data_IF_692662305932
#
_entry.id   IF_692662305932
#
_cell.length_a   1.000
_cell.length_b   1.000
_cell.length_c   1.000
_cell.angle_alpha   90.00
_cell.angle_beta   90.00
_cell.angle_gamma   90.00
#
_symmetry.space_group_name_H-M   'P 1'
#
loop_
_entity.id
_entity.type
_entity.pdbx_description
1 polymer ?
#
# COMPACT_ATOMS: atom_id res chain seq x y z
N UNK A 1 -14.34 30.78 -6.95
CA UNK A 1 -15.56 29.66 -6.80
C UNK A 1 -14.88 28.86 -5.94
N UNK A 2 -15.84 28.06 -4.64
CA UNK A 2 -15.46 27.36 -3.82
C UNK A 2 -14.90 25.80 -4.34
N UNK A 3 -13.66 25.41 -3.60
CA UNK A 3 -12.80 24.27 -4.34
C UNK A 3 -13.90 22.93 -4.29
N UNK A 4 -14.60 23.18 -3.18
CA UNK A 4 -16.07 21.82 -3.17
C UNK A 4 -16.93 22.08 -4.20
N UNK A 5 -16.91 22.98 -4.68
CA UNK A 5 -18.26 23.24 -5.86
C UNK A 5 -17.56 21.95 -6.61
N UNK A 6 -16.52 21.84 -7.18
CA UNK A 6 -15.74 20.85 -8.57
C UNK A 6 -16.27 19.48 -7.82
N UNK A 7 -16.13 19.09 -6.66
CA UNK A 7 -16.86 17.79 -6.37
C UNK A 7 -18.05 17.42 -5.96
N UNK A 8 -19.17 18.40 -6.28
CA UNK A 8 -20.37 18.15 -6.49
C UNK A 8 -20.55 17.43 -7.46
N UNK A 9 -22.33 17.01 -7.60
CA UNK A 9 -22.87 16.50 -9.10
C UNK A 9 -22.28 15.70 -9.15
N UNK A 10 -23.14 14.63 -10.50
CA UNK A 10 -23.21 13.11 -11.05
C UNK A 10 -23.25 12.22 -9.64
N UNK A 11 -22.75 10.98 -10.07
CA UNK A 11 -23.12 9.85 -9.16
C UNK A 11 -21.86 9.45 -8.69
N UNK A 12 -21.83 8.52 -7.76
CA UNK A 12 -20.76 7.78 -6.79
C UNK A 12 -20.05 7.05 -7.80
N UNK A 13 -20.23 6.79 -8.62
CA UNK A 13 -19.45 6.12 -9.99
C UNK A 13 -18.70 7.05 -11.11
N UNK A 14 -18.92 8.52 -10.71
CA UNK A 14 -17.84 9.10 -11.65
C UNK A 14 -17.16 9.90 -10.82
N UNK A 15 -15.75 9.69 -10.92
CA UNK A 15 -14.99 10.54 -10.28
C UNK A 15 -14.77 12.18 -9.81
N UNK A 16 -15.83 12.41 -11.10
CA UNK A 16 -16.00 13.86 -11.02
C UNK A 16 -14.82 14.82 -11.60
N UNK A 17 -15.05 15.90 -10.81
CA UNK A 17 -13.61 16.60 -10.98
C UNK A 17 -12.31 17.03 -9.83
N UNK A 18 -12.45 15.95 -9.02
CA UNK A 18 -11.51 15.05 -8.12
C UNK A 18 -9.85 15.49 -8.63
N UNK A 19 -9.61 15.11 -9.52
CA UNK A 19 -8.54 15.24 -10.56
C UNK A 19 -7.87 16.90 -10.66
N UNK A 20 -9.12 17.36 -10.78
CA UNK A 20 -8.79 18.93 -11.14
C UNK A 20 -8.47 19.37 -9.72
N UNK A 21 -8.99 19.07 -8.46
CA UNK A 21 -8.94 19.55 -7.23
C UNK A 21 -7.77 19.03 -6.42
N UNK A 22 -7.14 17.88 -6.92
CA UNK A 22 -5.88 17.74 -6.93
C UNK A 22 -4.90 18.49 -6.91
N UNK A 23 -4.77 18.88 -8.65
CA UNK A 23 -4.03 19.65 -9.43
C UNK A 23 -4.05 21.21 -9.15
N UNK A 24 -5.63 21.58 -8.51
CA UNK A 24 -5.46 22.79 -7.54
C UNK A 24 -4.55 22.73 -5.89
N UNK A 25 -4.58 21.61 -5.34
CA UNK A 25 -4.13 21.63 -4.28
C UNK A 25 -2.02 21.68 -4.28
N UNK A 26 -2.16 21.03 -5.17
CA UNK A 26 -0.69 21.06 -5.80
C UNK A 26 -0.09 22.37 -6.11
N UNK A 27 -0.70 23.13 -6.93
CA UNK A 27 -0.70 24.45 -7.38
C UNK A 27 -0.54 25.37 -5.78
N UNK A 28 -1.38 24.94 -5.23
CA UNK A 28 -1.53 25.61 -4.04
C UNK A 28 -2.19 25.32 -2.71
N UNK A 29 -0.98 24.87 -2.20
CA UNK A 29 -1.65 24.11 -0.56
C UNK A 29 -2.29 24.34 0.13
N UNK A 30 -2.70 25.72 0.22
CA UNK A 30 -3.72 26.32 0.74
C UNK A 30 -5.10 25.99 0.57
N UNK A 31 -5.43 25.29 -0.47
CA UNK A 31 -6.85 24.85 -0.66
C UNK A 31 -6.70 23.52 0.13
N UNK A 32 -5.65 22.83 0.63
CA UNK A 32 -5.47 21.27 1.42
C UNK A 32 -6.67 21.69 2.19
N UNK A 33 -6.69 22.55 3.54
CA UNK A 33 -7.79 22.02 4.40
C UNK A 33 -9.20 22.34 4.23
N UNK A 34 -9.26 22.96 3.03
CA UNK A 34 -10.88 23.28 2.53
C UNK A 34 -11.08 22.21 2.12
N UNK A 35 -10.58 21.29 1.30
CA UNK A 35 -10.97 20.09 0.95
C UNK A 35 -10.75 18.80 2.20
N UNK A 36 -9.42 19.11 2.92
CA UNK A 36 -9.92 18.29 4.15
C UNK A 36 -11.63 18.23 5.00
N UNK A 37 -11.71 19.43 4.60
CA UNK A 37 -13.06 19.57 5.98
C UNK A 37 -14.13 18.91 4.97
N UNK A 38 -14.06 18.90 3.80
CA UNK A 38 -14.95 18.04 2.64
C UNK A 38 -15.11 16.33 3.01
N UNK A 39 -14.31 15.99 3.36
CA UNK A 39 -13.61 14.53 4.09
C UNK A 39 -15.10 14.00 4.93
N UNK A 40 -15.62 15.22 5.75
CA UNK A 40 -16.41 15.04 6.75
C UNK A 40 -18.13 15.73 6.47
N UNK A 41 -17.90 16.03 5.01
CA UNK A 41 -18.94 17.03 4.34
C UNK A 41 -20.47 15.52 4.71
N UNK A 42 -21.82 16.38 4.67
CA UNK A 42 -22.74 15.68 4.68
C UNK A 42 -23.57 14.71 3.45
N UNK A 43 -22.58 15.65 2.47
CA UNK A 43 -23.04 14.72 0.91
C UNK A 43 -22.12 13.98 0.43
N UNK A 44 -22.47 12.55 0.51
CA UNK A 44 -21.35 11.37 0.47
C UNK A 44 -20.56 11.60 -0.24
N UNK A 45 -21.24 12.29 -1.83
CA UNK A 45 -20.70 12.27 -3.18
C UNK A 45 -19.36 13.32 -2.42
N UNK A 46 -19.42 13.97 -2.16
CA UNK A 46 -18.42 15.72 -1.69
C UNK A 46 -17.50 14.85 -0.78
N UNK A 47 -17.82 13.87 -0.07
CA UNK A 47 -17.11 13.24 1.25
C UNK A 47 -16.41 12.23 0.67
N UNK A 48 -16.55 11.65 -0.68
CA UNK A 48 -15.82 10.42 -0.82
C UNK A 48 -14.54 10.95 -2.33
N UNK A 49 -15.33 12.09 -2.49
CA UNK A 49 -14.04 12.45 -3.85
C UNK A 49 -13.27 13.68 -3.10
N UNK A 50 -13.66 13.67 -1.92
CA UNK A 50 -12.35 14.75 -0.91
C UNK A 50 -11.06 13.88 -0.41
N UNK A 51 -11.82 12.78 0.23
CA UNK A 51 -11.29 11.41 0.30
C UNK A 51 -9.94 10.67 -0.46
N UNK A 52 -10.91 10.96 -2.16
CA UNK A 52 -9.91 10.73 -2.74
C UNK A 52 -8.77 11.36 -3.16
N UNK A 53 -9.18 12.99 -3.24
CA UNK A 53 -8.28 13.78 -3.50
C UNK A 53 -7.28 14.12 -2.48
N UNK A 54 -7.51 14.21 -1.45
CA UNK A 54 -6.67 14.10 -0.15
C UNK A 54 -5.53 12.67 -0.32
N UNK A 55 -6.27 11.55 -0.59
CA UNK A 55 -5.57 10.55 -1.04
C UNK A 55 -4.38 10.55 -1.77
N UNK A 56 -4.80 10.85 -2.99
CA UNK A 56 -3.64 11.02 -4.49
C UNK A 56 -2.56 12.47 -3.92
N UNK A 57 -3.30 13.54 -3.42
CA UNK A 57 -2.35 14.48 -3.47
C UNK A 57 -1.31 13.90 -1.94
N UNK A 58 -2.10 13.18 -0.88
CA UNK A 58 -0.66 12.66 0.15
C UNK A 58 0.06 11.75 -0.84
N UNK A 59 0.23 11.09 -1.65
CA UNK A 59 1.12 10.44 -2.61
C UNK A 59 2.17 11.44 -3.08
N UNK A 60 2.04 13.14 -2.82
CA UNK A 60 3.20 13.87 -3.86
C UNK A 60 3.57 14.26 -2.71
N UNK A 61 2.58 14.99 -1.48
CA UNK A 61 2.97 15.88 -0.38
C UNK A 61 1.87 15.38 0.42
N UNK A 62 2.98 14.39 1.48
CA UNK A 62 2.31 13.85 2.62
C UNK A 62 2.21 14.60 3.66
N UNK A 63 3.51 15.49 4.27
CA UNK A 63 3.40 16.52 5.14
C UNK A 63 2.08 17.74 5.00
N UNK A 64 1.18 17.89 4.32
CA UNK A 64 0.08 18.03 4.76
C UNK A 64 -0.58 17.79 5.02
N UNK A 65 -0.56 16.27 5.65
CA UNK A 65 -1.46 15.64 6.29
C UNK A 65 -0.74 15.78 7.92
N UNK A 66 -0.14 16.07 8.13
CA UNK A 66 0.60 16.46 9.67
C UNK A 66 -0.26 16.59 10.96
N UNK A 67 -1.02 17.88 10.69
CA UNK A 67 -1.88 18.61 10.92
C UNK A 67 -3.00 17.95 11.44
N UNK A 68 -3.24 16.79 10.87
CA UNK A 68 -4.30 15.99 10.34
C UNK A 68 -4.90 15.03 10.90
N UNK A 69 -3.72 14.26 11.36
CA UNK A 69 -3.35 13.40 11.84
C UNK A 69 -4.58 12.29 13.01
N UNK A 70 -4.75 13.46 13.80
CA UNK A 70 -5.60 13.23 15.00
C UNK A 70 -7.34 13.00 14.41
N UNK A 71 -7.64 13.70 13.30
CA UNK A 71 -8.58 13.51 13.06
C UNK A 71 -9.00 12.70 11.90
N UNK A 72 -7.80 12.06 11.45
CA UNK A 72 -7.88 10.79 10.34
C UNK A 72 -8.00 9.60 10.81
N UNK A 73 -7.50 9.78 12.20
CA UNK A 73 -7.79 8.33 12.91
C UNK A 73 -9.04 8.13 13.89
N UNK A 74 -9.50 9.59 14.57
CA UNK A 74 -10.28 9.02 15.18
C UNK A 74 -11.77 9.79 14.65
N UNK A 75 -11.76 10.67 13.74
CA UNK A 75 -12.76 11.08 13.59
C UNK A 75 -13.07 10.76 11.83
N UNK A 76 -12.59 10.62 10.75
CA UNK A 76 -13.17 10.39 9.71
C UNK A 76 -12.80 8.59 9.79
N UNK A 77 -12.06 8.13 10.34
CA UNK A 77 -12.06 6.84 10.50
C UNK A 77 -13.77 6.55 10.86
N UNK A 78 -14.21 6.92 11.95
CA UNK A 78 -15.45 6.71 12.32
C UNK A 78 -16.76 6.63 11.04
N UNK A 79 -16.30 6.96 9.90
CA UNK A 79 -17.21 6.82 8.65
C UNK A 79 -17.60 5.75 8.51
N UNK A 80 -18.89 5.17 8.46
CA UNK A 80 -18.86 4.48 7.62
C UNK A 80 -18.88 3.47 6.14
N UNK A 81 -19.10 5.12 5.45
CA UNK A 81 -18.88 5.00 3.63
C UNK A 81 -17.57 3.81 3.14
N UNK A 82 -18.25 3.15 2.59
CA UNK A 82 -16.88 2.49 2.21
C UNK A 82 -15.87 3.25 1.44
N UNK A 83 -15.73 4.19 0.25
CA UNK A 83 -15.10 4.69 -0.11
C UNK A 83 -14.35 5.81 0.55
N UNK A 84 -14.76 6.27 1.64
CA UNK A 84 -14.19 6.48 2.59
C UNK A 84 -12.95 6.08 3.33
N UNK A 85 -13.42 4.57 4.01
CA UNK A 85 -12.71 3.68 4.69
C UNK A 85 -11.74 2.99 3.51
N UNK A 86 -11.45 2.77 2.41
CA UNK A 86 -11.04 2.17 1.32
C UNK A 86 -9.56 3.55 1.36
N UNK A 87 -9.93 5.18 1.10
CA UNK A 87 -9.17 6.01 1.09
C UNK A 87 -8.28 6.31 1.89
N UNK A 88 -8.75 6.18 3.43
CA UNK A 88 -8.15 6.31 4.44
C UNK A 88 -7.16 5.10 4.71
N UNK A 89 -7.60 3.79 4.32
CA UNK A 89 -6.67 2.83 3.94
C UNK A 89 -5.64 2.92 3.44
N UNK A 90 -5.75 3.76 2.82
CA UNK A 90 -4.26 3.96 1.55
C UNK A 90 -3.35 5.43 2.28
N UNK A 91 -4.39 6.69 3.08
CA UNK A 91 -3.40 7.39 3.85
C UNK A 91 -2.35 6.86 4.97
N UNK A 92 -2.88 6.11 5.93
CA UNK A 92 -2.75 5.72 7.09
C UNK A 92 -0.88 5.12 7.04
N UNK A 93 -0.73 4.73 6.39
CA UNK A 93 0.69 4.19 5.99
C UNK A 93 1.51 5.86 5.38
N UNK A 94 1.06 6.30 4.97
CA UNK A 94 1.71 7.74 4.90
C UNK A 94 1.89 9.02 5.70
N UNK A 95 1.51 8.45 7.23
CA UNK A 95 1.23 9.80 8.06
C UNK A 95 2.26 9.07 9.27
N UNK A 96 3.47 10.13 9.56
CA UNK A 96 4.17 10.07 10.87
C UNK A 96 3.55 9.99 12.03
N UNK A 97 3.54 8.51 12.22
CA UNK A 97 2.92 7.80 13.02
C UNK A 97 3.96 7.21 14.37
N UNK A 98 3.57 7.67 15.81
CA UNK A 98 3.73 7.12 16.75
C UNK A 98 3.58 5.78 17.45
N UNK A 99 4.01 4.77 17.71
CA UNK A 99 3.62 3.50 18.55
C UNK A 99 2.02 3.50 18.41
N UNK A 100 1.64 4.55 19.34
CA UNK A 100 -0.05 4.29 20.08
C UNK A 100 -0.36 4.58 19.06
N UNK A 101 -0.60 5.46 18.29
CA UNK A 101 -0.88 5.33 16.53
C UNK A 101 -1.23 4.28 15.54
N UNK A 102 0.15 3.82 15.33
CA UNK A 102 -0.10 2.31 15.12
C UNK A 102 -0.96 1.77 15.37
N UNK A 103 -1.18 0.99 16.68
CA UNK A 103 -1.95 0.23 17.87
C UNK A 103 -3.02 0.54 16.95
N UNK A 104 -3.30 2.13 17.07
CA UNK A 104 -4.94 2.56 16.77
C UNK A 104 -5.13 2.21 15.22
N UNK A 105 -4.70 2.38 14.57
CA UNK A 105 -4.43 2.13 13.02
C UNK A 105 -4.59 0.43 12.78
N UNK A 106 -3.99 -0.11 13.56
CA UNK A 106 -4.05 -2.08 13.22
C UNK A 106 -5.04 -2.33 14.00
N UNK A 107 -6.02 -2.13 14.79
CA UNK A 107 -7.18 -2.12 15.24
C UNK A 107 -8.31 -1.99 14.46
N UNK A 108 -8.41 -0.66 13.80
CA UNK A 108 -9.38 -0.20 12.64
C UNK A 108 -9.13 -1.13 11.57
N UNK A 109 -7.89 -1.29 11.16
CA UNK A 109 -7.68 -2.33 9.68
C UNK A 109 -8.03 -3.19 9.65
N UNK A 110 -7.75 -4.34 10.81
CA UNK A 110 -8.35 -5.25 11.51
C UNK A 110 -10.06 -5.73 11.62
N UNK A 111 -10.12 -4.58 11.97
CA UNK A 111 -11.87 -4.58 11.82
C UNK A 111 -12.48 -4.59 10.73
N UNK A 112 -11.73 -3.80 9.63
CA UNK A 112 -12.15 -3.45 8.28
C UNK A 112 -12.02 -4.28 7.42
N UNK A 113 -11.16 -5.39 7.74
CA UNK A 113 -10.48 -6.56 7.25
C UNK A 113 -11.76 -8.14 7.39
N UNK A 114 -11.99 -8.02 8.72
CA UNK A 114 -12.93 -8.74 9.34
C UNK A 114 -14.25 -8.56 8.71
N UNK A 115 -15.05 -7.69 9.24
CA UNK A 115 -15.94 -6.96 9.11
C UNK A 115 -16.52 -6.44 7.86
N UNK A 116 -15.78 -5.36 6.61
CA UNK A 116 -16.41 -4.94 6.15
C UNK A 116 -16.95 -5.73 4.37
N UNK A 117 -18.05 -5.11 3.50
CA UNK A 117 -18.29 -6.12 2.77
C UNK A 117 -18.02 -5.28 1.50
N UNK A 118 -16.96 -4.87 1.58
CA UNK A 118 -15.96 -3.86 0.61
C UNK A 118 -14.90 -4.82 0.27
N UNK A 119 -14.87 -5.72 -0.60
CA UNK A 119 -13.54 -6.37 -1.08
C UNK A 119 -12.24 -5.07 -1.64
N UNK A 120 -12.90 -3.61 -1.59
CA UNK A 120 -11.55 -3.00 -2.09
C UNK A 120 -11.14 -2.62 -1.00
N UNK A 121 -12.01 -2.10 0.45
CA UNK A 121 -11.94 -2.21 1.84
C UNK A 121 -10.57 -2.62 2.09
N UNK A 122 -11.14 -4.36 2.09
CA UNK A 122 -10.38 -4.88 2.65
C UNK A 122 -8.83 -5.39 2.03
N UNK A 123 -9.08 -5.29 0.82
CA UNK A 123 -7.76 -5.04 -0.10
C UNK A 123 -6.48 -4.26 0.75
N UNK A 124 -6.82 -2.51 0.57
CA UNK A 124 -6.81 -1.53 0.82
C UNK A 124 -5.87 -1.65 2.40
N UNK A 125 -6.94 -2.32 3.38
CA UNK A 125 -6.37 -2.62 4.68
C UNK A 125 -5.28 -3.37 4.71
N UNK A 126 -5.24 -4.18 4.27
CA UNK A 126 -4.13 -6.01 3.90
C UNK A 126 -3.06 -4.55 3.76
N UNK A 127 -3.33 -3.82 2.52
CA UNK A 127 -2.63 -3.37 1.77
C UNK A 127 -1.31 -2.69 2.76
N UNK A 128 -2.33 -1.81 3.38
CA UNK A 128 -1.89 -0.88 4.68
C UNK A 128 -1.29 -1.58 5.81
N UNK A 129 -1.66 -2.42 6.13
CA UNK A 129 -0.89 -3.55 7.45
C UNK A 129 0.71 -3.90 6.61
N UNK A 130 0.27 -4.16 5.53
CA UNK A 130 1.94 -4.57 4.86
C UNK A 130 2.53 -3.41 4.87
N UNK A 131 2.39 -2.18 4.68
CA UNK A 131 3.25 -0.93 4.23
C UNK A 131 3.44 -0.92 5.53
N UNK A 132 3.08 -0.33 6.33
CA UNK A 132 3.32 -0.10 8.01
C UNK A 132 4.24 -1.33 8.43
N UNK A 133 4.24 -2.45 8.08
CA UNK A 133 5.93 -3.61 8.72
C UNK A 133 6.89 -3.14 8.34
N UNK A 134 6.96 -2.01 7.20
CA UNK A 134 8.08 -1.45 6.82
C UNK A 134 9.25 -0.35 7.55
N UNK A 135 8.03 -0.15 8.36
CA UNK A 135 8.68 0.86 9.49
C UNK A 135 8.38 0.33 11.06
N UNK A 136 7.59 -0.57 11.07
CA UNK A 136 6.93 -0.85 12.40
C UNK A 136 7.11 -2.58 12.22
N UNK A 137 8.56 -3.17 12.39
CA UNK A 137 8.96 -4.72 11.71
C UNK A 137 8.05 -5.84 13.16
N UNK A 138 7.85 -5.22 14.17
CA UNK A 138 6.93 -5.82 15.25
C UNK A 138 5.39 -6.47 14.87
N UNK A 139 5.14 -5.69 13.29
CA UNK A 139 3.68 -6.05 13.26
C UNK A 139 3.49 -7.72 12.14
N UNK A 140 5.30 -8.29 11.44
CA UNK A 140 5.04 -8.96 10.58
C UNK A 140 4.88 -10.24 11.08
N UNK A 141 4.21 -10.94 12.10
CA UNK A 141 3.32 -11.75 12.73
C UNK A 141 2.10 -11.77 12.52
N UNK A 142 1.70 -10.46 12.89
CA UNK A 142 0.23 -10.13 12.71
C UNK A 142 0.23 -9.97 11.42
N UNK A 143 0.53 -9.36 10.18
CA UNK A 143 0.43 -9.63 9.13
C UNK A 143 0.36 -11.13 8.52
N UNK A 144 1.40 -12.20 8.86
CA UNK A 144 1.43 -12.86 8.48
C UNK A 144 0.04 -13.81 8.75
N UNK A 145 -0.41 -13.50 10.01
CA UNK A 145 -1.40 -14.44 10.58
C UNK A 145 -2.37 -13.88 9.58
N UNK A 146 -3.07 -12.27 8.99
CA UNK A 146 -3.88 -12.01 8.49
C UNK A 146 -4.13 -12.40 6.94
N UNK A 147 -2.85 -12.56 6.20
CA UNK A 147 -2.48 -12.93 5.10
C UNK A 147 -3.03 -14.56 5.03
N UNK A 148 -2.49 -15.63 5.86
CA UNK A 148 -3.03 -16.75 6.01
C UNK A 148 -4.39 -17.31 5.65
N UNK A 149 -4.95 -16.23 7.02
CA UNK A 149 -6.35 -16.42 7.14
C UNK A 149 -6.94 -15.72 5.57
N UNK A 150 -7.05 -14.54 5.08
CA UNK A 150 -7.30 -14.38 4.06
C UNK A 150 -7.14 -15.31 3.23
N UNK A 151 -6.20 -16.02 2.46
CA UNK A 151 -5.73 -16.56 1.85
C UNK A 151 -7.08 -17.68 1.43
N UNK A 152 -6.91 -18.38 3.05
CA UNK A 152 -8.18 -19.40 3.26
C UNK A 152 -9.42 -19.06 2.74
N UNK A 153 -9.95 -17.57 3.77
CA UNK A 153 -11.42 -17.42 3.48
C UNK A 153 -11.35 -16.32 2.71
N UNK A 154 -10.65 -15.42 1.94
CA UNK A 154 -10.90 -14.02 1.19
C UNK A 154 -11.52 -14.51 -0.54
N UNK A 155 -12.21 -13.34 -0.39
CA UNK A 155 -12.36 -13.04 -2.00
C UNK A 155 -11.46 -13.57 -3.10
N UNK A 156 -11.86 -13.89 -4.57
CA UNK A 156 -10.98 -14.07 -5.52
C UNK A 156 -9.78 -12.77 -5.28
N UNK A 157 -10.52 -11.60 -5.57
CA UNK A 157 -9.78 -10.17 -5.52
C UNK A 157 -9.14 -10.25 -4.36
N UNK A 158 -9.21 -10.47 -3.23
CA UNK A 158 -8.27 -10.58 -1.73
C UNK A 158 -7.19 -11.38 -1.47
N UNK A 159 -7.47 -12.90 -2.70
CA UNK A 159 -6.68 -13.57 -2.56
C UNK A 159 -5.83 -13.11 -3.09
N UNK A 160 -6.05 -12.66 -4.56
CA UNK A 160 -4.88 -12.43 -5.69
C UNK A 160 -4.11 -11.25 -5.07
N UNK A 161 -4.53 -10.13 -3.88
CA UNK A 161 -3.79 -9.42 -3.79
C UNK A 161 -2.74 -9.87 -2.56
N UNK A 162 -3.51 -10.77 -1.70
CA UNK A 162 -2.41 -11.33 -0.58
C UNK A 162 -1.33 -12.55 -1.94
N UNK A 163 -1.79 -12.72 -2.33
CA UNK A 163 -0.34 -13.42 -3.07
C UNK A 163 0.80 -12.71 -3.93
N UNK A 164 0.52 -11.26 -4.20
CA UNK A 164 1.21 -11.00 -4.32
C UNK A 164 2.02 -9.56 -2.98
N UNK A 165 1.56 -10.01 -2.21
CA UNK A 165 1.79 -9.42 -0.72
C UNK A 165 3.15 -10.11 -0.44
N UNK A 166 2.46 -11.76 -0.55
CA UNK A 166 3.53 -13.05 0.00
C UNK A 166 5.05 -13.19 -1.29
N UNK A 167 4.94 -12.90 -2.07
CA UNK A 167 5.90 -12.77 -3.51
C UNK A 167 6.65 -11.44 -2.96
N UNK A 168 5.86 -10.22 -2.57
CA UNK A 168 7.09 -9.07 -1.73
C UNK A 168 8.13 -9.34 -0.49
N UNK A 169 7.21 -10.09 0.15
CA UNK A 169 7.49 -10.68 2.29
C UNK A 169 8.95 -11.51 0.83
N UNK A 170 8.89 -12.27 0.20
CA UNK A 170 9.69 -13.31 -0.46
C UNK A 170 10.99 -12.96 -0.53
N UNK A 171 11.05 -11.73 -1.53
CA UNK A 171 12.02 -10.93 -2.44
C UNK A 171 12.77 -9.71 -1.20
N UNK A 172 12.10 -9.33 -0.03
CA UNK A 172 12.85 -9.07 0.66
C UNK A 172 13.33 -9.79 1.68
N UNK A 173 13.50 -10.86 2.18
CA UNK A 173 13.97 -12.00 2.75
C UNK A 173 13.72 -13.46 2.59
N UNK A 174 14.02 -14.08 1.93
CA UNK A 174 14.08 -15.76 1.41
C UNK A 174 13.78 -16.55 2.71
N UNK A 175 14.21 -16.12 4.25
CA UNK A 175 13.74 -17.01 5.10
C UNK A 175 12.33 -17.15 5.78
N UNK A 176 11.66 -16.01 5.25
CA UNK A 176 11.00 -15.60 5.51
C UNK A 176 9.29 -16.16 4.94
N UNK A 177 9.11 -17.16 4.19
CA UNK A 177 8.40 -17.84 3.74
C UNK A 177 7.29 -18.61 4.86
N UNK A 178 6.34 -18.45 5.25
CA UNK A 178 5.79 -19.34 6.07
C UNK A 178 5.72 -20.70 4.82
N UNK A 179 5.20 -22.41 5.21
CA UNK A 179 4.60 -23.10 4.37
C UNK A 179 3.32 -22.80 3.55
N UNK A 180 3.95 -22.41 2.26
CA UNK A 180 2.95 -21.99 1.53
C UNK A 180 2.04 -23.39 1.43
N UNK A 181 0.49 -23.70 1.97
CA UNK A 181 -0.19 -24.35 2.19
C UNK A 181 -0.68 -25.25 0.62
N UNK A 182 -0.34 -26.55 0.70
CA UNK A 182 -0.11 -27.57 -0.65
C UNK A 182 -1.05 -27.75 -1.98
N UNK A 183 -1.96 -26.79 -1.37
CA UNK A 183 -3.23 -26.34 -2.28
C UNK A 183 -2.77 -25.23 -3.10
N UNK A 184 -1.89 -24.68 -2.99
CA UNK A 184 -1.79 -23.54 -4.60
C UNK A 184 -1.58 -24.01 -5.45
N UNK A 185 -2.60 -23.40 -6.71
CA UNK A 185 -2.72 -24.18 -8.14
C UNK A 185 -1.45 -23.93 -9.31
N UNK A 186 -1.16 -25.22 -9.33
CA UNK A 186 0.34 -25.50 -10.06
C UNK A 186 1.11 -24.34 -11.32
N UNK A 187 0.10 -22.97 -11.09
CA UNK A 187 1.22 -22.62 -12.06
C UNK A 187 2.30 -21.47 -11.65
N UNK A 188 2.76 -21.84 -10.38
CA UNK A 188 4.42 -21.66 -10.64
C UNK A 188 5.75 -22.24 -10.82
N UNK A 189 5.70 -22.34 -12.15
CA UNK A 189 6.72 -22.72 -12.79
C UNK A 189 7.81 -21.13 -12.62
N UNK A 190 8.98 -22.00 -11.45
CA UNK A 190 9.88 -21.30 -11.38
C UNK A 190 10.79 -21.44 -12.41
N UNK A 191 11.14 -20.22 -12.82
CA UNK A 191 12.34 -19.84 -13.95
C UNK A 191 13.62 -21.06 -13.69
N UNK A 192 13.74 -21.97 -13.66
CA UNK A 192 15.12 -22.81 -14.40
C UNK A 192 16.14 -22.40 -14.24
N UNK A 193 17.44 -22.46 -13.30
CA UNK A 193 18.63 -21.64 -13.17
C UNK A 193 18.93 -22.01 -14.41
N UNK A 194 19.90 -21.30 -14.95
CA UNK A 194 20.75 -21.35 -16.36
C UNK A 194 22.15 -22.55 -15.32
N UNK A 195 22.03 -23.42 -16.21
CA UNK A 195 23.16 -24.86 -15.87
C UNK A 195 24.29 -23.87 -16.33
N UNK A 196 25.16 -24.14 -15.63
CA UNK A 196 26.92 -23.59 -15.62
C UNK A 196 27.28 -24.80 -15.96
N UNK A 197 27.79 -25.61 -16.84
CA UNK A 197 28.87 -26.34 -17.67
C UNK A 197 29.94 -25.01 -18.79
N UNK A 198 30.50 -25.07 -19.05
CA UNK A 198 32.10 -26.06 -18.36
C UNK A 198 33.21 -24.55 -18.50
N UNK A 199 33.82 -24.93 -18.04
CA UNK A 199 35.68 -24.66 -18.36
C UNK A 199 35.81 -23.86 -19.78
N UNK A 200 36.68 -22.93 -19.61
CA UNK A 200 38.26 -22.92 -20.21
C UNK A 200 38.71 -21.45 -20.16
N UNK A 201 39.87 -21.65 -20.31
CA UNK A 201 40.83 -19.74 -20.53
C UNK A 201 41.60 -19.94 -19.43
N UNK A 202 42.84 -20.40 -19.92
CA UNK A 202 44.06 -19.80 -19.98
C UNK A 202 44.72 -18.76 -18.94
N UNK A 203 45.49 -19.22 -17.73
CA UNK A 203 46.13 -17.86 -16.39
C UNK A 203 47.85 -18.41 -17.63
N UNK A 204 48.31 -17.12 -18.27
CA UNK A 204 48.96 -16.87 -18.61
C UNK A 204 50.38 -15.92 -17.71
N UNK A 205 51.76 -16.05 -17.89
CA UNK A 205 52.36 -15.06 -17.76
C UNK A 205 53.40 -14.97 -15.74
N UNK A 206 54.42 -15.64 -15.97
CA UNK A 206 55.64 -15.52 -15.62
C UNK A 206 56.83 -16.15 -16.07
N UNK A 207 58.19 -15.35 -16.28
CA UNK A 207 58.82 -14.07 -16.48
C UNK A 207 59.94 -14.40 -16.95
N UNK A 208 60.69 -13.67 -17.81
CA UNK A 208 62.39 -13.27 -17.74
C UNK A 208 62.79 -14.71 -18.20
N UNK A 209 63.93 -15.12 -19.25
CA UNK A 209 64.96 -13.95 -19.12
C UNK A 209 66.43 -15.16 -19.96
N UNK A 210 67.71 -14.39 -20.30
CA UNK A 210 67.89 -14.64 -21.61
C UNK A 210 68.95 -15.70 -22.57
N UNK A 211 69.22 -15.36 -23.50
CA UNK A 211 70.45 -15.30 -23.93
C UNK A 211 71.06 -16.87 -24.62
N UNK A 212 70.71 -17.01 -25.68
CA UNK A 212 71.98 -17.24 -27.30
C UNK A 212 73.40 -18.37 -26.71
N UNK A 213 73.42 -18.50 -27.94
CA UNK A 213 73.25 -18.73 -29.28
C UNK A 213 74.06 -20.03 -29.50
N UNK A 214 74.17 -20.98 -30.94
CA UNK A 214 74.56 -21.65 -31.91
C UNK A 214 74.20 -23.00 -31.86
#
# INVERSE_FOLDING_TARGET
MDVLEKLKGGDLRSIGRADEVVSDILENDGLFERVFEGMQSEDAIVRMRACDAIEKVSRIKPYLLDKHKDKLINEVAAIEQQEVRWHLAQIFSRLDLEESEVKKIVELLKDWINMSKSNIVKVNSIQCLFDLTLHHTHLKPLLIEILNKSMEKGSPSVKSRVKKLYLSLADTNPNMLPAIPRNAPSNITVMERPKTSSSMGGSGIKGRGPDKPA
#
